data_IF_697017047252
#
_entry.id   IF_697017047252
#
_cell.length_a   1.000
_cell.length_b   1.000
_cell.length_c   1.000
_cell.angle_alpha   90.00
_cell.angle_beta   90.00
_cell.angle_gamma   90.00
#
_symmetry.space_group_name_H-M   'P 1'
#
loop_
_entity.id
_entity.type
_entity.pdbx_description
1 polymer ?
#
# COMPACT_ATOMS: atom_id res chain seq x y z
N UNK A 1 6.34 -14.66 -23.50
CA UNK A 1 5.35 -14.51 -22.77
C UNK A 1 4.89 -15.96 -21.44
N UNK A 2 6.44 -16.21 -21.31
CA UNK A 2 6.89 -17.42 -20.33
C UNK A 2 7.77 -17.12 -19.08
N UNK A 3 8.79 -16.16 -19.87
CA UNK A 3 9.57 -15.45 -18.63
C UNK A 3 9.47 -14.69 -17.82
N UNK A 4 8.10 -13.72 -17.79
CA UNK A 4 7.37 -12.88 -16.42
C UNK A 4 6.59 -14.20 -15.49
N UNK A 5 6.18 -15.43 -15.67
CA UNK A 5 5.58 -16.11 -14.76
C UNK A 5 7.06 -16.87 -14.07
N UNK A 6 8.37 -17.13 -14.81
CA UNK A 6 9.18 -17.81 -13.67
C UNK A 6 9.65 -16.48 -12.75
N UNK A 7 10.00 -15.64 -13.12
CA UNK A 7 10.24 -14.16 -12.03
C UNK A 7 9.41 -14.39 -11.00
N UNK A 8 7.97 -14.14 -11.14
CA UNK A 8 6.91 -14.20 -10.14
C UNK A 8 7.17 -15.11 -9.42
N UNK A 9 7.04 -16.51 -10.11
CA UNK A 9 7.17 -17.32 -9.05
C UNK A 9 8.55 -17.79 -7.82
N UNK A 10 9.80 -17.19 -8.06
CA UNK A 10 10.52 -17.63 -7.60
C UNK A 10 10.69 -16.61 -6.21
N UNK A 11 10.25 -15.29 -6.43
CA UNK A 11 10.02 -14.11 -5.18
C UNK A 11 8.51 -14.75 -4.25
N UNK A 12 7.70 -15.09 -5.09
CA UNK A 12 6.35 -15.43 -4.41
C UNK A 12 6.54 -16.52 -2.99
N UNK A 13 7.84 -17.44 -3.28
CA UNK A 13 7.91 -18.74 -2.48
C UNK A 13 9.16 -17.92 -1.08
N UNK A 14 9.44 -16.69 -0.68
CA UNK A 14 10.17 -16.46 0.47
C UNK A 14 9.07 -15.77 1.22
N UNK A 15 8.27 -16.64 1.88
CA UNK A 15 7.54 -16.57 2.76
C UNK A 15 7.67 -15.40 3.80
N UNK A 16 9.32 -14.74 3.85
CA UNK A 16 9.18 -13.94 4.85
C UNK A 16 9.00 -12.78 4.57
N UNK A 17 9.66 -12.45 3.10
CA UNK A 17 9.30 -10.94 2.47
C UNK A 17 7.95 -10.50 2.20
N UNK A 18 6.65 -11.61 2.07
CA UNK A 18 5.74 -11.53 1.93
C UNK A 18 4.74 -11.29 3.24
N UNK A 19 4.88 -11.87 4.57
CA UNK A 19 4.54 -11.77 5.59
C UNK A 19 5.04 -10.28 6.19
N UNK A 20 6.42 -9.53 5.72
CA UNK A 20 6.75 -8.32 6.28
C UNK A 20 6.19 -7.20 5.74
N UNK A 21 5.81 -7.84 4.11
CA UNK A 21 4.94 -6.64 3.12
C UNK A 21 3.31 -6.75 3.70
N UNK A 22 2.73 -7.43 4.03
CA UNK A 22 1.63 -7.79 4.38
C UNK A 22 1.56 -6.77 5.69
N UNK A 23 2.13 -7.64 6.58
CA UNK A 23 2.31 -6.61 8.24
C UNK A 23 2.65 -5.42 8.04
N UNK A 24 3.05 -4.49 7.40
CA UNK A 24 3.81 -3.24 6.67
C UNK A 24 2.48 -2.70 6.20
N UNK A 25 2.09 -3.27 5.16
CA UNK A 25 0.67 -2.73 4.98
C UNK A 25 -0.87 -2.41 6.31
N UNK A 26 -1.05 -4.15 6.64
CA UNK A 26 -2.04 -3.89 7.80
C UNK A 26 -1.68 -2.66 8.80
N UNK A 27 -0.59 -2.39 9.03
CA UNK A 27 0.43 -1.26 10.12
C UNK A 27 -0.29 0.03 9.41
N UNK A 28 0.14 0.48 8.17
CA UNK A 28 -0.69 1.25 7.25
C UNK A 28 -1.90 1.97 7.22
N UNK A 29 -2.78 0.69 6.92
CA UNK A 29 -4.14 0.58 7.31
C UNK A 29 -4.37 1.88 8.12
N UNK A 30 -3.68 1.15 9.96
CA UNK A 30 -4.60 1.39 11.07
C UNK A 30 -4.24 3.01 11.57
N UNK A 31 -3.17 3.66 10.87
CA UNK A 31 -2.58 4.82 10.19
C UNK A 31 -3.66 5.37 9.92
N UNK A 32 -4.15 5.32 8.80
CA UNK A 32 -5.01 6.16 8.12
C UNK A 32 -6.48 7.29 8.51
N UNK A 33 -6.74 6.87 9.75
CA UNK A 33 -8.00 7.23 10.41
C UNK A 33 -7.22 8.49 11.07
N UNK A 34 -6.11 8.33 11.56
CA UNK A 34 -5.42 9.15 12.43
C UNK A 34 -4.70 10.24 11.78
N UNK A 35 -4.17 9.81 9.80
CA UNK A 35 -3.86 10.60 9.33
C UNK A 35 -4.49 11.46 8.31
N UNK A 36 -5.95 11.34 8.07
CA UNK A 36 -7.00 11.81 7.46
C UNK A 36 -7.81 13.19 8.48
N UNK A 37 -7.78 12.49 9.47
CA UNK A 37 -8.15 13.95 10.25
C UNK A 37 -6.62 14.54 11.08
N UNK A 38 -5.36 14.84 10.60
CA UNK A 38 -4.64 15.58 11.09
C UNK A 38 -4.11 16.39 9.35
N UNK A 39 -4.42 15.29 8.06
CA UNK A 39 -3.52 15.86 7.25
C UNK A 39 -4.53 16.36 6.17
N UNK A 40 -5.98 16.54 6.40
CA UNK A 40 -7.00 16.54 5.60
C UNK A 40 -8.33 17.95 6.15
N UNK A 41 -7.81 18.12 7.18
CA UNK A 41 -8.90 18.84 7.68
C UNK A 41 -10.33 19.48 6.68
N UNK A 42 -9.93 19.67 5.14
CA UNK A 42 -10.90 20.09 4.24
C UNK A 42 -10.43 19.39 3.21
N UNK A 43 -10.89 17.87 2.64
CA UNK A 43 -10.42 17.60 1.56
C UNK A 43 -10.63 18.24 0.14
N UNK A 44 -12.11 18.49 -0.08
CA UNK A 44 -12.35 18.44 -0.95
C UNK A 44 -11.76 20.14 -1.04
N UNK A 45 -11.67 21.23 -0.41
CA UNK A 45 -11.16 22.24 -0.59
C UNK A 45 -9.78 22.82 -1.34
N UNK A 46 -9.01 22.01 -0.81
CA UNK A 46 -7.49 21.61 -0.75
C UNK A 46 -7.03 20.88 -2.51
N UNK A 47 -7.92 19.62 -2.31
CA UNK A 47 -7.64 19.15 -3.51
C UNK A 47 -9.12 18.86 -4.73
N UNK A 48 -9.93 20.04 -4.60
CA UNK A 48 -10.96 20.11 -5.44
C UNK A 48 -11.20 18.39 -5.89
N UNK A 49 -11.08 17.28 -5.24
CA UNK A 49 -11.96 16.51 -5.76
C UNK A 49 -13.45 15.97 -5.43
N UNK A 50 -14.68 16.07 -6.18
CA UNK A 50 -16.04 15.90 -6.49
C UNK A 50 -16.12 14.31 -5.47
N UNK A 51 -15.64 13.05 -5.24
CA UNK A 51 -15.56 12.20 -4.66
C UNK A 51 -14.75 12.42 -3.96
N UNK A 52 -14.94 12.16 -1.80
CA UNK A 52 -13.33 12.37 -1.47
C UNK A 52 -13.38 10.83 -1.54
N UNK A 53 -14.42 10.01 -1.23
CA UNK A 53 -13.80 8.70 -0.85
C UNK A 53 -12.76 7.95 -2.10
N UNK A 54 -13.32 8.36 -2.88
CA UNK A 54 -12.37 7.53 -4.43
C UNK A 54 -10.99 8.19 -4.63
N UNK A 55 -11.02 9.76 -4.08
CA UNK A 55 -9.71 10.55 -4.07
C UNK A 55 -8.53 9.86 -3.02
N UNK A 56 -9.14 9.83 -1.54
CA UNK A 56 -8.40 9.16 -0.36
C UNK A 56 -8.19 7.83 -0.88
N UNK A 57 -8.61 6.91 -1.67
CA UNK A 57 -8.74 5.24 -1.47
C UNK A 57 -7.66 5.37 -2.30
N UNK A 58 -7.38 6.32 -3.61
CA UNK A 58 -6.35 6.41 -4.74
C UNK A 58 -5.11 7.01 -3.74
N UNK A 59 -5.45 8.02 -2.81
CA UNK A 59 -3.84 8.83 -2.54
C UNK A 59 -3.82 7.54 -1.46
N UNK A 60 -4.45 6.85 -0.40
CA UNK A 60 -3.44 5.96 0.12
C UNK A 60 -3.28 4.80 -0.13
N UNK A 61 -3.45 4.23 -1.49
CA UNK A 61 -2.93 2.96 -2.07
C UNK A 61 -1.60 3.22 -2.83
N UNK A 62 -1.72 4.85 -3.38
CA UNK A 62 0.02 5.23 -3.88
C UNK A 62 0.81 5.43 -2.64
N UNK A 63 0.45 5.93 -1.20
CA UNK A 63 1.32 6.28 -0.51
C UNK A 63 1.72 5.00 -0.06
N UNK A 64 0.68 4.12 0.37
CA UNK A 64 1.46 2.90 1.17
C UNK A 64 1.94 2.12 -0.14
N UNK A 65 1.84 2.15 -1.15
CA UNK A 65 2.47 1.52 -2.41
C UNK A 65 3.76 1.94 -2.91
N UNK A 66 3.92 3.56 -2.76
CA UNK A 66 5.80 4.51 -2.38
C UNK A 66 6.16 3.67 -1.06
N UNK A 67 5.30 3.72 -0.31
CA UNK A 67 6.43 3.39 1.40
C UNK A 67 6.85 1.76 1.32
N UNK A 68 6.01 0.87 0.98
CA UNK A 68 6.48 -0.44 0.72
C UNK A 68 7.47 -0.68 -0.26
N UNK A 69 7.58 -0.04 -1.10
CA UNK A 69 8.78 0.20 -2.66
C UNK A 69 9.78 0.74 -1.51
N UNK A 70 9.99 1.79 -0.63
CA UNK A 70 10.69 2.24 -0.22
C UNK A 70 11.87 1.22 1.38
N UNK A 71 10.84 0.51 1.49
CA UNK A 71 11.30 -0.04 2.81
C UNK A 71 11.41 -1.47 2.08
N UNK A 72 10.92 -1.65 0.95
CA UNK A 72 11.63 -3.04 0.48
C UNK A 72 13.11 -2.90 -0.12
N UNK A 73 12.68 -1.67 -0.62
CA UNK A 73 14.35 -1.18 -1.36
C UNK A 73 15.73 -0.63 -0.49
N UNK A 74 15.16 -0.83 1.05
CA UNK A 74 16.24 -0.51 2.18
C UNK A 74 16.41 -2.13 3.03
N UNK A 75 15.40 -3.26 2.53
CA UNK A 75 15.71 -4.58 3.43
C UNK A 75 16.69 -5.13 1.98
N UNK A 76 16.42 -5.00 1.00
CA UNK A 76 17.28 -5.54 0.00
C UNK A 76 18.38 -5.20 -0.48
N UNK A 77 19.24 -3.64 -0.15
CA UNK A 77 20.08 -3.06 -0.22
C UNK A 77 20.90 -3.80 1.20
N UNK A 78 19.94 -4.76 2.42
CA UNK A 78 21.17 -5.50 2.89
C UNK A 78 21.00 -7.09 2.57
N UNK A 79 20.67 -7.15 1.22
CA UNK A 79 19.61 -8.46 1.32
C UNK A 79 20.55 -8.83 -0.91
N UNK A 80 21.83 -9.20 -1.10
CA UNK A 80 22.55 -9.04 -2.43
C UNK A 80 21.44 -10.02 -3.23
N UNK A 81 20.70 -9.14 -3.91
CA UNK A 81 20.33 -9.68 -5.49
C UNK A 81 18.53 -9.96 -5.61
N UNK A 82 17.55 -9.22 -4.61
CA UNK A 82 16.05 -9.20 -5.29
C UNK A 82 15.65 -7.93 -5.58
N UNK A 83 15.24 -7.99 -6.82
CA UNK A 83 14.37 -7.10 -7.79
C UNK A 83 13.35 -7.36 -6.98
N UNK A 84 12.21 -6.36 -6.23
CA UNK A 84 10.96 -6.60 -5.83
C UNK A 84 10.34 -5.56 -6.67
N UNK A 85 9.43 -6.31 -7.80
CA UNK A 85 8.86 -5.45 -8.55
C UNK A 85 7.22 -5.03 -8.01
N UNK A 86 6.93 -3.78 -8.77
CA UNK A 86 6.12 -3.01 -8.18
C UNK A 86 4.80 -3.49 -8.37
N UNK A 87 4.76 -4.43 -9.44
CA UNK A 87 3.38 -5.47 -9.98
C UNK A 87 2.90 -6.60 -8.13
N UNK A 88 3.94 -7.02 -7.37
CA UNK A 88 3.82 -8.14 -6.25
C UNK A 88 2.98 -6.96 -5.56
N UNK A 89 3.44 -5.55 -5.10
CA UNK A 89 3.45 -4.25 -3.99
C UNK A 89 2.07 -4.25 -3.95
N UNK A 90 1.57 -3.75 -5.21
CA UNK A 90 0.08 -3.69 -5.74
C UNK A 90 -0.91 -4.92 -5.61
N UNK A 91 -0.47 -6.08 -5.57
CA UNK A 91 -0.83 -7.25 -5.91
C UNK A 91 -1.52 -7.41 -4.34
N UNK A 92 -0.50 -7.56 -3.22
CA UNK A 92 -0.68 -7.56 -2.01
C UNK A 92 -1.81 -6.51 -0.89
N UNK A 93 -1.52 -4.96 -1.85
CA UNK A 93 -2.42 -4.04 -1.42
C UNK A 93 -3.70 -4.45 -1.57
N UNK A 94 -4.28 -5.18 -3.09
CA UNK A 94 -5.79 -5.07 -3.25
C UNK A 94 -6.44 -6.41 -2.00
N UNK A 95 -5.48 -7.33 -1.71
CA UNK A 95 -6.01 -8.10 -0.76
C UNK A 95 -6.30 -7.66 0.26
N UNK A 96 -5.97 -6.17 0.98
CA UNK A 96 -6.29 -5.84 1.93
C UNK A 96 -7.60 -4.55 1.25
N UNK A 97 -7.97 -4.41 -0.01
CA UNK A 97 -8.83 -3.65 -0.39
C UNK A 97 -10.23 -3.15 0.50
N UNK A 98 -10.59 -4.19 1.40
CA UNK A 98 -12.10 -3.73 1.89
C UNK A 98 -11.60 -3.00 3.08
N UNK A 99 -10.97 -3.43 3.88
CA UNK A 99 -10.10 -3.15 5.11
C UNK A 99 -9.61 -1.54 4.50
N UNK A 100 -8.86 -1.38 3.67
CA UNK A 100 -8.41 -0.13 3.22
C UNK A 100 -9.66 1.39 3.72
N UNK A 101 -10.41 0.66 2.45
CA UNK A 101 -12.23 0.97 2.52
C UNK A 101 -12.72 1.12 3.54
N UNK A 102 -12.73 0.93 4.38
CA UNK A 102 -13.06 0.67 5.51
C UNK A 102 -12.44 1.65 6.50
N UNK A 103 -11.42 1.95 6.59
CA UNK A 103 -10.86 2.48 7.33
C UNK A 103 -10.71 4.25 6.57
N UNK A 104 -10.61 4.28 5.74
CA UNK A 104 -10.67 6.00 4.75
C UNK A 104 -12.80 6.02 4.90
N UNK A 105 -13.74 5.10 5.00
CA UNK A 105 -14.74 5.38 5.52
C UNK A 105 -15.31 5.82 6.63
N UNK A 106 -14.69 5.11 7.71
CA UNK A 106 -14.72 5.55 9.39
C UNK A 106 -14.08 6.60 9.23
N UNK A 107 -13.09 7.51 8.43
CA UNK A 107 -11.90 8.72 8.92
C UNK A 107 -12.92 9.78 8.40
N UNK A 108 -13.60 9.43 7.46
CA UNK A 108 -14.66 10.72 6.76
C UNK A 108 -16.22 11.15 7.77
N UNK A 109 -16.38 10.26 8.51
CA UNK A 109 -17.88 9.54 9.21
C UNK A 109 -17.19 10.41 10.68
N UNK A 110 -16.16 10.64 10.94
CA UNK A 110 -15.57 11.44 12.60
C UNK A 110 -15.57 13.01 12.46
#
# INVERSE_FOLDING_TARGET
MNEILCGLSKMLQDSTIRKSLDEYIKTRIKEISMEVSQTFPDVQKVWKCENQLDFLYGYYVGKIEEGALRYLLKATRASVGGYVDTFDIRGVIEIHRNELLLAIKKSLEQ
#
